data_IF_533214105998
#
_entry.id   IF_533214105998
#
_cell.length_a   1.000
_cell.length_b   1.000
_cell.length_c   1.000
_cell.angle_alpha   90.00
_cell.angle_beta   90.00
_cell.angle_gamma   90.00
#
_symmetry.space_group_name_H-M   'P 1'
#
loop_
_entity.id
_entity.type
_entity.pdbx_description
1 polymer ?
#
# COMPACT_ATOMS: atom_id res chain seq x y z
N UNK A 1 2.83 8.07 -10.09
CA UNK A 1 2.91 7.36 -8.59
C UNK A 1 2.80 8.25 -7.66
N UNK A 2 1.59 9.02 -7.64
CA UNK A 2 1.31 9.81 -6.23
C UNK A 2 0.63 8.29 -5.54
N UNK A 3 0.17 8.72 -4.26
CA UNK A 3 -0.23 7.56 -3.21
C UNK A 3 0.51 6.54 -3.07
N UNK A 4 1.97 6.66 -3.09
CA UNK A 4 2.51 5.22 -2.80
C UNK A 4 2.96 4.93 -1.75
N UNK A 5 3.11 6.12 -0.47
CA UNK A 5 2.97 6.24 0.90
C UNK A 5 2.38 5.59 1.42
N UNK A 6 0.54 6.29 1.00
CA UNK A 6 -0.78 5.84 1.70
C UNK A 6 -0.96 3.98 1.50
N UNK A 7 -0.38 3.82 0.40
CA UNK A 7 -0.74 2.26 -0.27
C UNK A 7 0.19 1.28 0.89
N UNK A 8 1.38 1.73 0.74
CA UNK A 8 2.19 1.50 1.62
C UNK A 8 2.46 1.49 3.12
N UNK A 9 1.37 2.78 3.33
CA UNK A 9 1.44 2.55 4.72
C UNK A 9 -0.25 1.87 5.23
N UNK A 10 -1.04 1.83 4.49
CA UNK A 10 -2.05 1.02 4.90
C UNK A 10 -1.78 -0.70 5.25
N UNK A 11 -0.52 -1.24 3.88
CA UNK A 11 -0.10 -2.50 4.06
C UNK A 11 0.36 -2.75 5.50
N UNK A 12 1.31 -1.68 5.69
CA UNK A 12 2.25 -2.06 6.76
C UNK A 12 1.23 -2.42 8.12
N UNK A 13 0.20 -0.84 8.64
CA UNK A 13 -0.60 -1.38 9.24
C UNK A 13 -1.56 -2.28 9.49
N UNK A 14 -2.28 -2.56 8.39
CA UNK A 14 -3.11 -3.99 8.52
C UNK A 14 -2.00 -5.22 8.52
N UNK A 15 -1.25 -5.08 8.04
CA UNK A 15 -0.20 -5.99 8.21
C UNK A 15 0.36 -6.76 10.09
N UNK A 16 0.54 -5.26 10.39
CA UNK A 16 0.75 -5.27 11.81
C UNK A 16 -0.60 -5.52 12.83
N UNK A 17 -1.80 -5.02 12.22
CA UNK A 17 -2.62 -5.44 12.95
C UNK A 17 -3.17 -7.10 12.87
N UNK A 18 -3.02 -7.32 11.94
CA UNK A 18 -3.45 -8.87 11.06
C UNK A 18 -2.67 -9.93 12.60
N UNK A 19 -1.27 -9.32 12.82
CA UNK A 19 -0.73 -10.04 14.00
C UNK A 19 -1.54 -10.76 15.22
N UNK A 20 -1.92 -9.68 15.59
CA UNK A 20 -3.03 -9.80 16.91
C UNK A 20 -4.57 -10.32 16.77
N UNK A 21 -5.38 -10.45 15.12
CA UNK A 21 -6.41 -10.38 14.78
C UNK A 21 -6.93 -12.09 14.91
N UNK A 22 -7.83 -12.62 15.48
CA UNK A 22 -8.01 -14.05 15.52
C UNK A 22 -8.35 -15.01 14.22
N UNK A 23 -8.91 -14.46 13.72
CA UNK A 23 -9.66 -14.76 12.92
C UNK A 23 -8.53 -14.78 11.71
N UNK A 24 -7.33 -13.70 11.14
CA UNK A 24 -6.48 -14.05 10.31
C UNK A 24 -5.43 -15.69 10.18
N UNK A 25 -5.27 -16.46 9.72
CA UNK A 25 -4.76 -17.71 9.68
C UNK A 25 -2.98 -17.46 10.34
N UNK A 26 -3.16 -18.28 10.56
CA UNK A 26 -1.20 -18.81 11.00
C UNK A 26 -0.40 -18.18 9.86
N UNK A 27 -0.48 -18.73 8.38
CA UNK A 27 0.01 -18.54 7.06
C UNK A 27 0.17 -17.07 6.46
N UNK A 28 -0.72 -16.27 7.00
CA UNK A 28 -0.47 -15.31 6.67
C UNK A 28 0.23 -14.19 7.63
N UNK A 29 -0.13 -14.19 8.57
CA UNK A 29 0.83 -13.44 9.82
C UNK A 29 2.54 -13.55 9.40
N UNK A 30 2.75 -15.21 9.22
CA UNK A 30 4.11 -16.00 9.08
C UNK A 30 4.68 -14.80 7.60
N UNK A 31 3.61 -14.49 6.91
CA UNK A 31 4.28 -14.20 5.75
C UNK A 31 4.57 -12.75 5.73
N UNK A 32 3.62 -12.08 6.25
CA UNK A 32 3.61 -10.76 6.31
C UNK A 32 4.52 -10.06 7.74
N UNK A 33 5.13 -11.28 8.42
CA UNK A 33 6.11 -11.22 9.27
C UNK A 33 7.18 -11.22 8.32
N UNK A 34 7.78 -12.40 7.73
CA UNK A 34 8.96 -12.59 7.06
C UNK A 34 8.99 -11.99 5.71
N UNK A 35 8.16 -11.62 4.81
CA UNK A 35 7.96 -11.12 3.10
C UNK A 35 7.28 -9.65 3.53
N UNK A 36 7.42 -9.24 4.09
CA UNK A 36 6.84 -7.72 4.68
C UNK A 36 7.00 -6.96 3.27
N UNK A 37 8.26 -6.37 3.00
CA UNK A 37 9.10 -5.98 1.57
C UNK A 37 8.51 -6.69 0.21
N UNK A 38 7.96 -7.63 0.27
CA UNK A 38 7.35 -8.69 -1.23
C UNK A 38 5.77 -7.47 -0.68
N UNK A 39 5.03 -7.91 0.05
CA UNK A 39 3.35 -7.33 0.48
C UNK A 39 3.52 -6.07 0.16
N UNK A 40 4.62 -5.14 0.72
CA UNK A 40 4.81 -3.55 0.02
C UNK A 40 4.83 -3.18 -1.18
N UNK A 41 5.91 -4.21 -2.34
CA UNK A 41 5.56 -4.11 -3.75
C UNK A 41 4.21 -4.70 -3.92
N UNK A 42 3.29 -5.78 -3.68
CA UNK A 42 2.40 -5.98 -3.64
C UNK A 42 1.41 -4.64 -3.85
N UNK A 43 1.70 -3.84 -2.49
CA UNK A 43 0.60 -2.71 -2.31
C UNK A 43 1.12 -1.40 -3.23
N UNK A 44 1.85 -2.08 -4.19
CA UNK A 44 1.66 -0.55 -5.40
C UNK A 44 1.42 -1.18 -6.96
N UNK A 45 1.10 -2.34 -6.88
CA UNK A 45 0.39 -3.07 -8.32
C UNK A 45 -1.06 -2.55 -8.22
N UNK A 46 -0.93 -2.52 -9.98
CA UNK A 46 -2.51 -2.69 -10.00
C UNK A 46 -3.24 -3.82 -10.43
N UNK A 47 -4.47 -3.61 -10.60
CA UNK A 47 -5.20 -5.16 -11.10
C UNK A 47 -5.49 -6.09 -10.65
N UNK A 48 -5.18 -6.47 -9.23
CA UNK A 48 -4.92 -7.41 -8.50
C UNK A 48 -6.30 -7.97 -8.49
N UNK A 49 -7.38 -7.53 -8.88
CA UNK A 49 -8.94 -8.01 -9.32
C UNK A 49 -8.70 -9.60 -10.48
N UNK A 50 -7.96 -9.03 -10.92
CA UNK A 50 -7.83 -10.41 -12.23
C UNK A 50 -6.85 -11.89 -11.59
N UNK A 51 -6.43 -11.63 -10.55
CA UNK A 51 -5.60 -13.12 -10.33
C UNK A 51 -5.15 -12.96 -8.74
N UNK A 52 -6.03 -12.31 -7.89
CA UNK A 52 -5.77 -11.95 -6.29
C UNK A 52 -6.29 -13.66 -5.69
N UNK A 53 -7.34 -14.24 -6.71
CA UNK A 53 -7.89 -15.31 -5.39
C UNK A 53 -7.65 -16.15 -5.74
N UNK A 54 -6.92 -16.67 -7.19
CA UNK A 54 -6.60 -17.80 -8.07
C UNK A 54 -5.04 -17.80 -7.64
N UNK A 55 -4.63 -16.80 -7.30
CA UNK A 55 -3.01 -16.79 -6.71
C UNK A 55 -3.18 -17.53 -5.25
N UNK A 56 -4.53 -16.91 -4.42
CA UNK A 56 -4.12 -17.56 -3.02
C UNK A 56 -4.79 -18.78 -3.10
N UNK A 57 -5.64 -19.04 -4.02
CA UNK A 57 -5.97 -20.98 -3.87
C UNK A 57 -4.76 -21.90 -4.25
N UNK A 58 -4.21 -21.49 -5.47
CA UNK A 58 -2.57 -21.94 -6.20
C UNK A 58 -1.50 -21.85 -4.96
N UNK A 59 -1.29 -20.71 -4.10
CA UNK A 59 -0.64 -20.41 -2.57
C UNK A 59 -1.22 -21.88 -1.72
N UNK A 60 -2.10 -21.90 -1.39
CA UNK A 60 -3.03 -23.19 -0.52
C UNK A 60 -2.64 -24.62 -1.12
N UNK A 61 -2.89 -24.44 -2.67
CA UNK A 61 -2.38 -26.03 -2.86
C UNK A 61 -1.17 -26.39 -2.65
N UNK A 62 -0.25 -25.10 -3.32
CA UNK A 62 1.36 -25.27 -2.76
C UNK A 62 1.56 -24.90 -1.98
N UNK A 63 0.87 -25.21 -1.03
CA UNK A 63 1.73 -24.71 0.41
C UNK A 63 2.65 -25.77 0.91
N UNK A 64 3.99 -25.54 1.58
CA UNK A 64 4.51 -26.06 2.13
C UNK A 64 4.17 -27.39 3.29
N UNK A 65 4.19 -28.46 2.72
CA UNK A 65 3.46 -29.24 4.14
C UNK A 65 4.78 -29.42 4.68
N UNK A 66 5.03 -29.69 5.66
CA UNK A 66 5.89 -29.99 7.22
C UNK A 66 6.51 -31.62 6.89
N UNK A 67 6.24 -32.00 5.56
CA UNK A 67 6.00 -33.51 5.32
C UNK A 67 7.93 -33.29 4.85
N UNK A 68 8.94 -33.12 5.59
CA UNK A 68 10.09 -33.76 5.62
C UNK A 68 11.45 -32.65 4.88
N UNK A 69 11.29 -31.58 5.02
CA UNK A 69 12.35 -30.47 5.24
C UNK A 69 12.76 -30.20 4.02
N UNK A 70 12.60 -30.97 3.09
CA UNK A 70 12.72 -30.60 1.42
C UNK A 70 11.59 -29.72 0.81
N UNK A 71 12.21 -28.31 1.23
CA UNK A 71 11.59 -27.44 -0.33
C UNK A 71 12.33 -28.38 -1.25
N UNK A 72 10.87 -28.74 -2.15
CA UNK A 72 11.68 -28.39 -3.43
C UNK A 72 11.86 -27.28 -3.49
N UNK A 73 14.01 -27.03 -3.46
CA UNK A 73 14.29 -25.84 -4.58
C UNK A 73 13.76 -26.53 -6.01
N UNK A 74 13.09 -26.81 -6.57
CA UNK A 74 13.07 -26.44 -8.28
C UNK A 74 14.20 -25.46 -8.64
N UNK A 75 15.37 -26.08 -8.36
CA UNK A 75 16.17 -25.24 -8.96
C UNK A 75 16.68 -25.54 -10.16
N UNK A 76 16.14 -24.61 -11.48
CA UNK A 76 17.15 -24.74 -12.47
C UNK A 76 16.90 -23.64 -13.31
N UNK A 77 16.99 -22.23 -12.90
CA UNK A 77 17.39 -21.11 -14.02
C UNK A 77 16.56 -20.11 -13.43
N UNK A 78 16.02 -19.19 -12.03
CA UNK A 78 15.83 -18.26 -11.90
C UNK A 78 14.40 -17.45 -11.36
N UNK A 79 14.12 -16.96 -10.55
CA UNK A 79 13.25 -16.09 -10.20
C UNK A 79 11.97 -16.83 -10.06
N UNK A 80 11.72 -18.11 -9.66
CA UNK A 80 10.76 -18.25 -9.37
C UNK A 80 10.20 -18.06 -7.60
N UNK A 81 9.00 -17.27 -7.47
CA UNK A 81 8.38 -17.12 -6.14
C UNK A 81 7.95 -17.77 -5.78
N UNK A 82 8.33 -18.88 -4.69
CA UNK A 82 7.87 -19.34 -3.68
C UNK A 82 6.61 -19.22 -2.95
N UNK A 83 5.57 -20.47 -2.96
CA UNK A 83 4.08 -19.96 -2.19
C UNK A 83 4.29 -18.68 -1.39
N UNK A 84 4.95 -18.46 -0.34
CA UNK A 84 4.78 -17.73 1.00
C UNK A 84 5.25 -16.55 0.10
N UNK A 85 6.29 -16.66 -1.19
CA UNK A 85 6.32 -14.80 -1.16
C UNK A 85 5.43 -14.48 -2.11
N UNK A 86 4.89 -15.26 -3.33
CA UNK A 86 3.52 -15.07 -3.54
C UNK A 86 2.15 -14.58 -3.21
N UNK A 87 1.90 -15.07 -1.95
CA UNK A 87 0.95 -15.56 -0.80
C UNK A 87 1.43 -13.67 -0.18
N UNK A 88 2.57 -13.63 0.27
CA UNK A 88 2.49 -12.29 0.10
C UNK A 88 2.37 -11.34 -0.48
N UNK A 89 2.84 -11.03 -1.87
CA UNK A 89 2.78 -10.17 -3.13
C UNK A 89 1.24 -9.91 -2.70
N UNK A 90 0.28 -11.22 -2.83
CA UNK A 90 -0.96 -10.51 -3.45
C UNK A 90 -2.08 -9.87 -1.79
N UNK A 91 -0.86 -10.66 -0.73
CA UNK A 91 -2.16 -10.06 0.24
C UNK A 91 -1.68 -8.27 0.38
N UNK A 92 -0.53 -8.07 -0.01
CA UNK A 92 0.03 -7.14 -0.04
C UNK A 92 -1.08 -5.94 -1.44
N UNK A 93 -1.16 -6.73 -2.21
CA UNK A 93 -2.26 -5.97 -3.70
C UNK A 93 -3.47 -6.11 -3.45
N UNK A 94 -3.96 -6.80 -2.26
CA UNK A 94 -5.32 -6.70 -1.22
C UNK A 94 -5.46 -5.73 -0.61
N UNK A 95 -4.47 -5.24 -0.08
CA UNK A 95 -4.40 -3.90 0.72
C UNK A 95 -3.99 -2.46 -0.12
N UNK A 96 -3.68 -3.06 -1.02
CA UNK A 96 -3.39 -1.45 -2.16
C UNK A 96 -4.73 -1.40 -3.04
N UNK A 97 -5.79 -2.29 -3.03
CA UNK A 97 -6.94 -2.32 -3.13
C UNK A 97 -7.97 -1.76 -2.60
N UNK A 98 -7.87 -2.43 -1.06
CA UNK A 98 -8.41 -1.55 -0.10
C UNK A 98 -8.33 -0.22 0.12
N UNK A 99 -7.07 0.34 0.04
CA UNK A 99 -6.45 2.08 0.02
C UNK A 99 -7.45 2.54 -1.32
N UNK A 100 -6.95 2.08 -2.47
CA UNK A 100 -7.43 2.72 -3.65
C UNK A 100 -9.14 3.04 -3.35
N UNK A 101 -9.98 2.01 -3.19
CA UNK A 101 -11.20 2.25 -2.53
C UNK A 101 -11.47 3.56 -2.00
N UNK A 102 -10.50 3.72 -1.25
CA UNK A 102 -11.28 4.73 0.27
C UNK A 102 -10.39 6.26 -0.28
N UNK A 103 -9.27 6.50 -1.26
CA UNK A 103 -8.56 7.67 -1.63
C UNK A 103 -9.08 7.99 -2.73
N UNK A 104 -8.93 6.95 -4.07
CA UNK A 104 -9.43 7.67 -5.50
C UNK A 104 -10.73 8.62 -5.20
N UNK A 105 -11.61 7.74 -4.61
CA UNK A 105 -13.15 8.82 -4.95
C UNK A 105 -12.61 10.55 -4.34
N UNK A 106 -11.56 10.66 -3.27
CA UNK A 106 -11.40 11.98 -2.71
C UNK A 106 -10.08 12.68 -4.01
N UNK A 107 -9.54 12.02 -4.02
CA UNK A 107 -8.80 12.41 -5.69
C UNK A 107 -9.59 13.34 -6.67
N UNK A 108 -10.75 11.90 -7.29
CA UNK A 108 -11.37 12.30 -8.63
C UNK A 108 -11.81 13.60 -7.80
N UNK A 109 -12.70 13.31 -6.46
CA UNK A 109 -13.56 14.99 -6.08
C UNK A 109 -12.91 16.16 -6.06
N UNK A 110 -11.61 16.09 -5.92
CA UNK A 110 -10.30 17.51 -5.75
C UNK A 110 -10.32 17.95 -7.27
N UNK A 111 -10.31 16.48 -8.02
CA UNK A 111 -10.12 16.95 -9.42
C UNK A 111 -11.37 17.91 -10.36
N UNK A 112 -12.56 17.08 -9.82
CA UNK A 112 -13.58 17.34 -10.42
C UNK A 112 -13.58 19.05 -10.17
N UNK A 113 -14.11 19.19 -8.55
CA UNK A 113 -14.34 20.51 -8.10
C UNK A 113 -13.20 21.45 -8.09
N UNK A 114 -11.76 21.35 -8.43
CA UNK A 114 -10.78 22.01 -8.53
C UNK A 114 -9.56 22.10 -9.66
N UNK A 115 -9.91 21.49 -10.37
CA UNK A 115 -9.30 21.30 -12.13
C UNK A 115 -8.47 19.97 -11.46
N UNK A 116 -7.69 19.21 -12.72
CA UNK A 116 -6.53 18.43 -12.54
C UNK A 116 -5.21 18.36 -12.10
N UNK A 117 -5.00 19.32 -11.82
CA UNK A 117 -3.65 19.30 -10.88
C UNK A 117 -3.97 19.60 -9.55
N UNK A 118 -5.29 19.60 -9.13
CA UNK A 118 -6.06 19.78 -7.75
C UNK A 118 -5.99 17.80 -7.19
N UNK A 119 -6.61 17.36 -8.12
CA UNK A 119 -6.18 15.83 -7.62
C UNK A 119 -4.93 15.47 -7.47
N UNK A 120 -4.25 15.78 -8.11
CA UNK A 120 -2.46 14.98 -7.79
C UNK A 120 -2.23 15.82 -6.55
N UNK A 121 -2.45 17.07 -6.95
CA UNK A 121 -1.55 18.08 -5.59
C UNK A 121 -2.52 17.15 -4.47
N UNK A 122 -3.93 17.12 -4.21
CA UNK A 122 -4.65 16.44 -3.14
C UNK A 122 -3.67 14.86 -2.67
N UNK A 123 -3.39 14.29 -3.55
CA UNK A 123 -3.23 12.83 -3.42
C UNK A 123 -1.60 12.89 -3.02
N UNK A 124 -0.59 13.45 -3.29
CA UNK A 124 0.88 14.34 -2.44
C UNK A 124 0.81 14.62 -1.43
N UNK A 125 -0.31 15.63 -0.87
CA UNK A 125 -0.35 15.98 0.74
C UNK A 125 -1.26 15.12 1.25
N UNK A 126 -1.78 13.88 0.62
CA UNK A 126 -2.01 12.63 1.88
C UNK A 126 -1.12 12.08 1.87
N UNK A 127 -0.48 11.65 1.00
CA UNK A 127 1.00 10.53 1.04
C UNK A 127 1.80 11.68 2.08
N UNK A 128 2.25 12.74 1.56
CA UNK A 128 3.15 13.55 3.12
C UNK A 128 2.34 13.38 4.33
N UNK A 129 1.08 13.62 4.32
CA UNK A 129 1.08 13.72 5.70
C UNK A 129 0.63 12.18 6.61
N UNK A 130 0.44 10.90 5.78
CA UNK A 130 0.99 9.70 6.38
C UNK A 130 1.90 9.44 6.31
N UNK A 131 3.01 9.91 5.37
CA UNK A 131 4.60 9.90 5.86
C UNK A 131 4.80 10.08 7.22
N UNK A 132 4.14 11.55 7.84
CA UNK A 132 4.91 12.11 8.75
C UNK A 132 4.27 11.21 10.48
N UNK A 133 2.51 10.78 9.89
CA UNK A 133 2.03 10.02 10.73
C UNK A 133 2.19 8.13 11.33
N UNK A 134 2.70 7.91 10.11
CA UNK A 134 3.03 6.62 10.16
C UNK A 134 4.44 6.51 10.11
N UNK A 135 5.66 7.19 9.62
CA UNK A 135 6.88 6.95 9.50
C UNK A 135 7.99 7.88 10.34
N UNK A 136 7.02 8.68 10.43
CA UNK A 136 7.65 10.11 11.14
C UNK A 136 8.38 10.79 10.56
N UNK A 137 8.06 11.20 9.31
CA UNK A 137 8.65 11.57 8.38
C UNK A 137 10.29 11.34 8.47
N UNK A 138 10.06 9.83 8.39
CA UNK A 138 11.66 9.44 7.24
C UNK A 138 13.02 9.06 8.49
N UNK A 139 12.24 9.26 9.93
CA UNK A 139 13.38 9.50 11.13
C UNK A 139 13.28 7.90 11.66
N UNK A 140 12.94 6.80 11.35
CA UNK A 140 12.51 5.91 11.95
C UNK A 140 10.86 6.05 12.62
N UNK A 141 10.12 5.51 12.20
CA UNK A 141 9.16 5.09 12.90
C UNK A 141 8.87 5.04 14.22
N UNK A 142 7.71 5.61 15.08
CA UNK A 142 7.63 6.03 16.80
C UNK A 142 7.53 7.90 16.60
N UNK A 143 6.06 7.79 16.84
CA UNK A 143 5.99 9.66 16.42
C UNK A 143 6.15 10.30 17.63
N UNK A 144 7.50 11.37 16.88
CA UNK A 144 7.81 12.64 17.61
C UNK A 144 6.23 12.99 18.62
N UNK A 145 6.28 12.43 19.88
CA UNK A 145 5.24 13.32 21.12
C UNK A 145 6.22 14.54 21.48
N UNK A 146 5.38 15.64 21.35
CA UNK A 146 5.99 16.95 22.07
C UNK A 146 7.56 16.55 22.74
N UNK A 147 8.87 16.91 21.88
CA UNK A 147 9.79 17.25 22.59
C UNK A 147 10.46 15.41 23.16
N UNK A 148 9.60 14.76 23.19
CA UNK A 148 10.58 13.02 23.65
C UNK A 148 11.35 12.40 22.24
N UNK A 149 12.56 11.93 22.50
CA UNK A 149 13.18 10.81 22.12
C UNK A 149 12.26 9.91 21.75
N UNK A 150 12.70 9.76 20.17
CA UNK A 150 12.05 8.44 19.82
C UNK A 150 12.44 7.17 20.01
N UNK A 151 11.48 6.31 20.17
CA UNK A 151 11.31 4.77 20.28
C UNK A 151 11.61 4.12 18.84
N UNK A 152 13.21 3.71 19.18
CA UNK A 152 13.44 2.78 17.36
C UNK A 152 12.64 1.77 17.20
N UNK A 153 11.51 1.72 16.53
CA UNK A 153 10.24 0.70 16.13
C UNK A 153 11.31 -0.39 15.55
N UNK A 154 10.90 -1.42 15.65
CA UNK A 154 11.86 -2.73 15.50
C UNK A 154 11.48 -3.10 13.64
N UNK A 155 10.43 -2.50 13.44
CA UNK A 155 9.86 -2.31 11.94
C UNK A 155 10.86 -1.51 10.97
N UNK A 156 11.64 -2.32 9.69
CA UNK A 156 12.27 -1.18 9.03
C UNK A 156 11.21 -0.50 8.10
N UNK A 157 11.75 0.84 8.29
CA UNK A 157 10.85 2.13 7.87
C UNK A 157 11.64 1.98 6.40
N UNK A 158 10.62 1.92 5.33
CA UNK A 158 11.11 1.75 4.04
C UNK A 158 11.15 3.16 3.32
N UNK A 159 10.55 4.37 4.25
CA UNK A 159 10.78 6.06 3.82
C UNK A 159 12.02 6.27 4.34
N UNK A 160 13.20 6.62 3.96
CA UNK A 160 14.26 7.19 4.80
C UNK A 160 14.03 8.68 4.58
N UNK A 161 14.26 9.77 5.13
CA UNK A 161 13.84 11.52 5.51
C UNK A 161 14.51 11.84 4.13
N UNK A 162 15.56 11.55 3.50
CA UNK A 162 15.92 11.68 2.22
C UNK A 162 15.76 11.40 0.92
N UNK A 163 14.28 10.49 1.21
CA UNK A 163 13.30 10.16 -0.03
C UNK A 163 12.67 11.69 -0.27
N UNK A 164 12.41 12.42 0.72
CA UNK A 164 11.95 13.72 0.27
C UNK A 164 12.44 15.08 1.08
N UNK A 165 13.18 15.06 1.86
CA UNK A 165 14.13 16.08 1.81
C UNK A 165 14.62 16.31 0.85
N UNK A 166 15.17 17.71 1.24
CA UNK A 166 16.59 18.58 0.22
C UNK A 166 18.08 17.72 0.49
N UNK A 167 17.85 16.92 -0.76
CA UNK A 167 19.38 17.11 -1.17
C UNK A 167 19.88 18.63 -2.05
N UNK A 168 19.98 19.39 -1.12
CA UNK A 168 20.68 20.58 -1.62
C UNK A 168 21.09 20.74 -2.10
N UNK A 169 22.72 19.72 -2.23
CA UNK A 169 23.85 19.66 -3.13
C UNK A 169 23.26 19.71 -4.35
N UNK A 170 24.00 20.37 -5.04
CA UNK A 170 24.59 19.76 -6.47
C UNK A 170 24.84 18.63 -6.81
N UNK A 171 25.81 17.76 -6.16
CA UNK A 171 25.93 16.46 -5.85
C UNK A 171 24.71 15.64 -5.95
N UNK A 172 24.11 16.23 -5.01
CA UNK A 172 22.66 14.62 -4.77
C UNK A 172 21.75 14.52 -6.21
N UNK A 173 21.78 15.59 -6.64
CA UNK A 173 21.18 15.90 -8.12
C UNK A 173 21.57 15.16 -8.99
N UNK A 174 23.46 15.29 -9.32
CA UNK A 174 23.63 14.18 -10.11
C UNK A 174 23.65 12.97 -9.23
N UNK A 175 23.61 12.69 -8.63
CA UNK A 175 23.19 11.33 -8.35
C UNK A 175 21.99 10.77 -8.54
N UNK A 176 21.19 11.43 -8.08
CA UNK A 176 19.54 11.15 -8.67
C UNK A 176 19.22 10.94 -10.02
N UNK A 177 20.13 12.09 -11.16
CA UNK A 177 20.04 11.97 -12.34
C UNK A 177 20.76 10.77 -12.77
N UNK A 178 21.83 10.25 -11.78
CA UNK A 178 22.91 9.15 -12.57
C UNK A 178 21.90 7.98 -12.30
N UNK A 179 21.42 7.97 -11.31
CA UNK A 179 20.70 6.32 -10.76
C UNK A 179 19.40 6.28 -11.44
N UNK A 180 18.52 7.54 -11.86
CA UNK A 180 17.25 8.04 -13.06
C UNK A 180 17.98 6.75 -14.35
N UNK A 181 18.89 7.32 -14.77
CA UNK A 181 19.83 6.62 -16.01
C UNK A 181 19.60 4.98 -15.39
N UNK A 182 20.29 4.88 -14.82
CA UNK A 182 20.91 3.77 -14.31
C UNK A 182 19.67 2.37 -14.51
N UNK A 183 18.21 3.25 -13.79
CA UNK A 183 17.06 2.65 -13.36
C UNK A 183 16.08 2.32 -14.59
N UNK A 184 16.39 3.33 -15.33
CA UNK A 184 15.96 3.66 -16.86
C UNK A 184 16.38 1.88 -18.11
N UNK A 185 17.58 2.29 -17.58
CA UNK A 185 18.41 0.60 -18.23
C UNK A 185 18.10 -0.15 -17.97
N UNK A 186 18.30 -0.30 -16.05
CA UNK A 186 18.05 -1.44 -16.06
C UNK A 186 16.32 -2.18 -16.20
N UNK A 187 15.18 -1.05 -16.07
CA UNK A 187 14.07 -1.69 -16.70
C UNK A 187 13.75 -1.97 -18.20
N UNK A 188 14.14 -1.37 -19.11
CA UNK A 188 14.61 -1.53 -20.64
C UNK A 188 15.36 -2.86 -20.55
N UNK A 189 15.98 -3.23 -20.06
CA UNK A 189 16.88 -4.60 -19.96
C UNK A 189 16.07 -5.79 -19.51
N UNK A 190 15.18 -5.44 -18.61
CA UNK A 190 14.25 -6.06 -17.92
C UNK A 190 13.05 -6.37 -19.19
N UNK A 191 12.66 -5.74 -19.94
CA UNK A 191 11.57 -5.69 -21.13
C UNK A 191 11.84 -6.96 -22.22
N UNK A 192 11.20 -7.51 -22.45
CA UNK A 192 11.28 -8.07 -23.63
C UNK A 192 9.55 -7.67 -24.61
N UNK A 193 10.86 -5.96 -24.82
CA UNK A 193 9.66 -5.90 -25.88
C UNK A 193 9.88 -6.87 -27.13
N UNK A 194 8.34 -7.22 -27.26
CA UNK A 194 7.83 -8.37 -28.52
C UNK A 194 7.23 -7.13 -29.70
N UNK A 195 7.55 -6.89 -30.37
CA UNK A 195 6.98 -5.48 -31.34
C UNK A 195 6.36 -6.43 -32.14
N UNK A 196 4.93 -5.83 -32.38
CA UNK A 196 4.43 -6.13 -33.83
C UNK A 196 4.55 -5.56 -34.80
N UNK A 197 5.16 -7.15 -35.70
CA UNK A 197 5.97 -6.70 -37.40
C UNK A 197 4.66 -6.19 -38.39
N UNK A 198 3.66 -6.14 -38.10
CA UNK A 198 2.44 -6.19 -38.82
C UNK A 198 1.79 -4.52 -38.56
N UNK A 199 1.84 -4.23 -37.30
CA UNK A 199 1.27 -2.85 -36.60
C UNK A 199 2.08 -2.21 -35.57
N UNK A 200 3.04 -1.94 -36.46
CA UNK A 200 4.37 -1.04 -35.26
C UNK A 200 4.15 -0.20 -34.60
N UNK A 201 2.82 0.97 -35.74
CA UNK A 201 2.33 2.30 -35.26
C UNK A 201 1.46 2.08 -33.76
N UNK A 202 0.39 1.25 -33.99
CA UNK A 202 -0.14 0.41 -33.35
C UNK A 202 0.36 -0.01 -32.04
N UNK A 203 1.34 -0.57 -32.14
CA UNK A 203 2.02 -0.94 -31.18
C UNK A 203 3.00 -0.16 -30.30
N UNK A 204 3.43 0.86 -31.14
CA UNK A 204 4.14 2.21 -30.42
C UNK A 204 3.31 2.71 -29.73
N UNK A 205 1.88 3.37 -30.18
CA UNK A 205 0.74 3.68 -29.29
C UNK A 205 0.61 3.00 -28.42
N UNK A 206 0.31 1.69 -28.26
CA UNK A 206 0.05 0.93 -27.23
C UNK A 206 0.88 1.03 -26.01
N UNK A 207 2.26 1.04 -26.70
CA UNK A 207 3.78 0.78 -25.74
C UNK A 207 3.74 2.88 -25.00
N UNK A 208 3.27 3.66 -25.81
CA UNK A 208 3.18 5.40 -25.63
C UNK A 208 2.12 4.98 -24.71
N UNK A 209 0.91 4.42 -24.57
CA UNK A 209 -0.47 4.88 -23.79
C UNK A 209 0.18 3.99 -22.62
N UNK A 210 0.84 2.88 -22.74
CA UNK A 210 0.77 2.44 -21.63
C UNK A 210 1.96 2.44 -20.97
N UNK A 211 3.22 3.11 -21.15
CA UNK A 211 4.36 3.94 -20.74
C UNK A 211 3.78 4.68 -20.00
N UNK A 212 3.25 4.27 -18.71
CA UNK A 212 2.83 4.79 -17.34
C UNK A 212 3.55 6.23 -17.65
N UNK A 213 3.73 7.51 -17.36
CA UNK A 213 4.18 8.33 -17.40
C UNK A 213 4.92 8.64 -15.73
N UNK A 214 6.01 8.07 -16.00
CA UNK A 214 6.46 8.74 -13.81
C UNK A 214 6.95 9.42 -13.89
N UNK A 215 6.20 10.75 -14.12
CA UNK A 215 6.01 11.95 -13.97
C UNK A 215 4.61 12.11 -11.76
N UNK A 216 6.18 11.23 -11.23
CA UNK A 216 6.27 11.94 -9.71
C UNK A 216 7.13 12.45 -9.49
N UNK A 217 6.06 13.81 -9.18
CA UNK A 217 7.05 14.98 -9.16
C UNK A 217 7.75 15.25 -7.73
N UNK A 218 8.68 14.88 -7.83
CA UNK A 218 9.44 14.41 -6.18
C UNK A 218 9.33 16.09 -5.69
N UNK A 219 9.75 17.33 -6.48
CA UNK A 219 9.84 18.48 -6.66
C UNK A 219 8.42 19.15 -5.61
N UNK A 220 7.37 18.48 -6.20
CA UNK A 220 5.74 18.35 -5.21
C UNK A 220 5.73 18.21 -3.76
N UNK A 221 6.22 16.42 -3.85
CA UNK A 221 6.48 16.31 -2.34
C UNK A 221 7.71 17.01 -1.39
N UNK A 222 8.64 16.89 -1.54
CA UNK A 222 9.61 18.27 -1.38
C UNK A 222 8.70 19.30 -0.83
N UNK A 223 8.46 20.27 -1.78
CA UNK A 223 7.32 21.45 -0.81
C UNK A 223 6.63 20.91 -0.39
N UNK A 224 6.06 19.79 -0.19
CA UNK A 224 4.61 20.05 0.80
C UNK A 224 5.44 19.12 2.16
N UNK A 225 6.48 18.51 2.07
CA UNK A 225 7.39 18.01 3.03
C UNK A 225 7.95 19.61 4.01
N UNK A 226 8.71 20.31 3.10
CA UNK A 226 9.04 21.35 3.71
C UNK A 226 8.37 22.87 4.10
N UNK A 227 7.42 23.02 3.07
CA UNK A 227 6.47 23.90 3.05
C UNK A 227 4.68 23.47 3.11
N UNK A 228 4.74 23.40 4.16
CA UNK A 228 3.37 22.74 4.19
C UNK A 228 2.29 23.71 4.51
N UNK A 229 1.41 23.79 3.50
CA UNK A 229 0.37 24.55 2.85
C UNK A 229 -0.60 24.90 4.17
N UNK A 230 -1.28 25.37 5.26
CA UNK A 230 -2.38 25.14 5.93
C UNK A 230 -3.32 24.73 5.24
N UNK A 231 -3.42 25.81 4.02
CA UNK A 231 -5.07 25.66 2.96
C UNK A 231 -5.00 24.63 2.49
N UNK A 232 -4.08 24.26 2.01
CA UNK A 232 -4.02 22.51 1.16
C UNK A 232 -4.81 21.30 2.18
N UNK A 233 -3.87 21.48 3.41
CA UNK A 233 -4.06 20.65 4.62
C UNK A 233 -5.30 20.76 5.12
N UNK A 234 -6.33 22.04 5.57
CA UNK A 234 -7.27 21.90 5.46
C UNK A 234 -8.12 20.97 4.28
N UNK A 235 -7.66 21.85 3.58
CA UNK A 235 -9.15 21.34 1.95
C UNK A 235 -8.87 19.65 1.59
N UNK A 236 -7.37 19.05 2.07
CA UNK A 236 -7.25 17.61 1.35
C UNK A 236 -7.36 16.91 2.44
N UNK A 237 -6.90 17.06 3.63
CA UNK A 237 -7.24 15.94 5.05
C UNK A 237 -8.08 16.28 6.18
N UNK A 238 -8.51 17.13 6.17
CA UNK A 238 -9.74 17.79 7.07
C UNK A 238 -11.36 17.94 6.66
N UNK A 239 -11.35 18.15 5.22
CA UNK A 239 -12.23 18.84 4.72
C UNK A 239 -12.31 17.52 3.91
N UNK A 240 -11.78 16.40 3.91
CA UNK A 240 -12.49 15.30 3.01
C UNK A 240 -12.01 14.19 4.02
N UNK A 241 -12.17 14.57 4.76
CA UNK A 241 -11.88 13.42 6.56
C UNK A 241 -10.85 12.04 6.14
N UNK A 242 -9.80 12.65 5.36
CA UNK A 242 -8.62 11.24 4.79
C UNK A 242 -8.33 11.23 6.45
N UNK A 243 -7.43 11.35 7.15
CA UNK A 243 -6.86 10.68 7.99
C UNK A 243 -7.50 11.69 9.09
N UNK A 244 -7.96 10.81 10.63
CA UNK A 244 -8.10 11.33 11.65
C UNK A 244 -7.18 10.75 12.60
N UNK A 245 -6.61 11.40 13.62
CA UNK A 245 -6.03 10.63 14.77
C UNK A 245 -6.04 10.07 16.24
N UNK A 246 -7.55 10.83 15.97
CA UNK A 246 -8.69 10.10 17.44
C UNK A 246 -9.78 8.88 16.71
N UNK A 247 -10.00 8.03 15.37
CA UNK A 247 -9.70 7.51 15.11
C UNK A 247 -9.21 5.96 15.96
N UNK A 248 -9.71 5.18 16.54
CA UNK A 248 -9.95 3.89 17.75
C UNK A 248 -8.63 3.12 16.75
N UNK A 249 -8.84 2.91 15.36
CA UNK A 249 -8.49 1.87 14.81
C UNK A 249 -6.94 2.07 14.49
N UNK A 250 -6.75 3.41 14.27
CA UNK A 250 -5.54 4.43 13.85
C UNK A 250 -4.62 4.61 15.29
N UNK A 251 -5.36 4.82 16.44
CA UNK A 251 -4.68 4.55 17.25
C UNK A 251 -4.32 3.18 17.87
N UNK A 252 -5.10 2.02 17.70
CA UNK A 252 -4.34 1.16 17.98
C UNK A 252 -3.24 0.70 17.27
N UNK A 253 -3.56 0.79 15.49
CA UNK A 253 -2.23 0.46 14.69
C UNK A 253 -1.00 1.62 15.45
N UNK A 254 -0.76 2.78 15.78
CA UNK A 254 0.07 3.09 16.11
C UNK A 254 0.33 2.69 17.65
N UNK A 255 0.01 2.31 18.55
CA UNK A 255 0.31 1.14 19.73
C UNK A 255 0.90 0.25 19.28
N UNK A 256 0.64 -0.31 18.08
CA UNK A 256 1.17 -1.68 17.82
C UNK A 256 2.56 -1.61 16.95
N UNK A 257 2.20 -0.42 16.78
CA UNK A 257 4.02 -0.11 15.72
C UNK A 257 5.02 0.23 16.69
N UNK A 258 4.53 0.74 18.11
CA UNK A 258 5.47 1.26 18.61
C UNK A 258 5.54 0.06 19.97
N UNK A 259 5.43 -1.48 19.73
CA UNK A 259 5.53 -2.77 20.08
C UNK A 259 4.50 -3.14 21.33
N UNK A 260 3.45 -1.93 21.48
CA UNK A 260 2.12 -2.58 22.53
C UNK A 260 1.57 -3.58 21.92
N UNK A 261 1.58 -4.29 23.04
CA UNK A 261 0.98 -5.92 22.53
C UNK A 261 -0.40 -5.42 22.91
N UNK A 262 -1.94 -5.45 22.11
CA UNK A 262 -3.13 -5.18 21.95
C UNK A 262 -3.62 -6.10 23.11
N UNK A 263 -4.87 -6.12 24.05
CA UNK A 263 -5.28 -6.92 24.44
C UNK A 263 -6.33 -8.23 23.47
N UNK A 264 -6.51 -8.97 23.74
CA UNK A 264 -7.13 -10.25 23.69
C UNK A 264 -8.39 -9.48 23.16
N UNK A 265 -8.86 -9.70 21.39
CA UNK A 265 -10.45 -8.77 20.77
C UNK A 265 -9.91 -7.51 20.88
N UNK A 266 -9.29 -6.57 21.40
CA UNK A 266 -9.01 -5.09 21.02
C UNK A 266 -9.31 -5.04 19.29
N UNK A 267 -8.34 -6.01 18.70
CA UNK A 267 -8.32 -5.63 17.02
C UNK A 267 -9.76 -5.43 16.84
N UNK A 268 -10.59 -7.02 16.77
CA UNK A 268 -11.96 -6.71 16.55
C UNK A 268 -12.70 -5.55 17.32
N UNK A 269 -13.07 -5.38 18.12
CA UNK A 269 -13.47 -4.31 19.22
C UNK A 269 -13.02 -2.91 17.46
N UNK A 270 -12.39 -2.43 18.16
CA UNK A 270 -11.24 -1.50 17.27
C UNK A 270 -12.12 -0.93 15.65
N UNK A 271 -11.57 -2.22 15.50
CA UNK A 271 -12.68 -2.67 13.76
C UNK A 271 -14.46 -2.43 13.76
N UNK A 272 -15.09 -3.50 14.89
CA UNK A 272 -16.37 -2.78 15.12
C UNK A 272 -16.72 -1.23 14.99
N UNK A 273 -15.79 -0.65 15.66
CA UNK A 273 -16.12 0.82 16.50
C UNK A 273 -15.65 1.30 14.89
N UNK A 274 -15.09 0.97 13.99
CA UNK A 274 -14.59 2.18 12.47
C UNK A 274 -16.20 1.83 11.88
N UNK A 275 -16.34 2.82 11.45
CA UNK A 275 -17.71 2.90 10.59
C UNK A 275 -17.57 4.40 9.68
N UNK A 276 -18.53 4.93 9.17
CA UNK A 276 -18.82 4.93 7.59
C UNK A 276 -18.34 6.87 8.38
N UNK A 277 -18.19 7.06 9.31
CA UNK A 277 -18.33 8.25 9.73
C UNK A 277 -16.24 8.73 10.04
N UNK A 278 -15.86 7.26 10.21
CA UNK A 278 -14.39 7.34 10.33
C UNK A 278 -13.37 7.88 9.02
N UNK A 279 -12.23 8.05 9.47
CA UNK A 279 -11.23 8.57 8.52
C UNK A 279 -11.35 7.46 7.12
N UNK A 280 -11.34 8.43 6.07
CA UNK A 280 -10.87 7.29 4.84
C UNK A 280 -9.53 5.63 5.49
N UNK A 281 -8.64 7.11 5.87
CA UNK A 281 -7.72 5.90 5.77
C UNK A 281 -7.99 4.98 7.24
N UNK A 282 -8.70 5.20 8.63
CA UNK A 282 -9.03 3.63 9.26
C UNK A 282 -10.60 2.94 8.88
N UNK A 283 -11.03 3.46 7.35
CA UNK A 283 -11.85 2.78 6.84
C UNK A 283 -11.31 1.82 5.62
N UNK A 284 -9.83 2.07 5.20
CA UNK A 284 -8.88 1.49 4.39
C UNK A 284 -8.40 0.42 5.44
N UNK A 285 -7.56 0.71 6.47
CA UNK A 285 -7.51 -0.41 7.66
C UNK A 285 -8.42 -1.80 7.59
N UNK A 286 -9.65 -1.63 7.92
CA UNK A 286 -10.87 -2.30 8.42
C UNK A 286 -10.55 -2.72 7.12
N UNK A 287 -10.98 -2.36 5.74
CA UNK A 287 -11.25 -2.99 4.72
C UNK A 287 -10.31 -4.01 4.15
N UNK A 288 -8.91 -3.68 4.50
CA UNK A 288 -8.07 -4.44 4.51
C UNK A 288 -8.07 -5.66 4.94
N UNK A 289 -8.26 -5.78 6.22
CA UNK A 289 -8.40 -6.64 7.68
C UNK A 289 -9.72 -7.85 6.86
N UNK A 290 -11.07 -6.95 6.50
CA UNK A 290 -11.86 -8.01 5.73
C UNK A 290 -11.45 -8.70 4.84
N UNK A 291 -10.79 -7.82 3.75
CA UNK A 291 -10.11 -8.82 2.65
C UNK A 291 -9.13 -9.62 3.14
N UNK A 292 -8.58 -9.65 4.34
CA UNK A 292 -7.37 -10.79 4.40
C UNK A 292 -8.21 -11.63 5.50
N UNK A 293 -9.31 -11.72 5.68
CA UNK A 293 -10.56 -12.72 6.64
C UNK A 293 -10.91 -13.28 5.61
N UNK A 294 -11.54 -12.60 4.84
CA UNK A 294 -12.26 -13.29 3.27
C UNK A 294 -11.45 -14.46 2.43
N UNK A 295 -9.63 -13.85 2.71
CA UNK A 295 -8.58 -14.40 2.07
C UNK A 295 -8.58 -15.64 2.81
N UNK A 296 -8.53 -15.25 3.90
CA UNK A 296 -8.42 -16.89 5.34
C UNK A 296 -9.82 -17.89 5.11
N UNK A 297 -11.25 -17.49 4.20
CA UNK A 297 -12.05 -18.27 4.44
C UNK A 297 -11.61 -19.13 3.21
N UNK A 298 -11.13 -18.68 2.06
CA UNK A 298 -10.62 -19.11 0.82
C UNK A 298 -9.32 -19.94 1.04
N UNK A 299 -8.61 -19.41 1.97
CA UNK A 299 -7.66 -20.54 2.21
C UNK A 299 -8.03 -21.74 2.95
N UNK A 300 -8.56 -21.71 3.65
CA UNK A 300 -9.58 -22.63 4.28
C UNK A 300 -10.44 -23.82 3.58
N UNK A 301 -10.93 -23.13 2.56
CA UNK A 301 -11.69 -24.01 1.46
C UNK A 301 -13.45 -23.68 2.22
N UNK A 302 -13.36 -22.82 2.89
CA UNK A 302 -14.67 -22.12 3.32
C UNK A 302 -15.81 -21.48 2.36
N UNK A 303 -14.93 -20.78 1.25
CA UNK A 303 -15.57 -20.51 0.43
C UNK A 303 -14.50 -20.69 -1.54
N UNK A 304 -15.37 -20.31 -2.35
CA UNK A 304 -14.57 -20.81 -3.63
C UNK A 304 -14.26 -19.39 -4.23
N UNK A 305 -13.74 -19.33 -4.93
CA UNK A 305 -12.54 -18.13 -5.46
C UNK A 305 -13.80 -16.85 -5.93
N UNK A 306 -15.08 -17.43 -6.37
CA UNK A 306 -16.02 -16.99 -7.05
C UNK A 306 -16.74 -15.93 -5.84
N UNK A 307 -17.22 -16.92 -4.38
CA UNK A 307 -17.28 -15.69 -3.33
C UNK A 307 -16.00 -14.99 -3.11
N UNK A 308 -15.21 -15.33 -2.76
CA UNK A 308 -13.57 -14.71 -2.35
C UNK A 308 -13.55 -13.29 -3.20
N UNK A 309 -13.62 -13.20 -4.80
CA UNK A 309 -13.98 -12.20 -5.19
C UNK A 309 -14.52 -11.15 -5.12
N UNK A 310 -15.89 -11.87 -4.55
CA UNK A 310 -17.07 -10.60 -3.91
C UNK A 310 -16.75 -10.09 -2.37
N UNK A 311 -16.03 -11.15 -1.91
CA UNK A 311 -15.39 -10.33 -0.35
C UNK A 311 -14.32 -9.44 -0.40
N UNK A 312 -13.70 -9.40 -2.15
CA UNK A 312 -12.67 -8.51 -2.16
C UNK A 312 -13.41 -7.24 -3.17
N UNK A 313 -14.31 -7.31 -3.30
CA UNK A 313 -15.30 -6.64 -3.89
C UNK A 313 -14.54 -6.32 -5.48
N UNK A 314 -14.59 -7.25 -6.32
CA UNK A 314 -14.18 -7.28 -7.78
C UNK A 314 -14.91 -6.99 -8.59
N UNK A 315 -14.90 -6.05 -9.59
CA UNK A 315 -16.40 -5.57 -10.06
C UNK A 315 -16.95 -4.55 -9.48
N UNK A 316 -17.11 -4.65 -8.19
CA UNK A 316 -18.53 -3.40 -7.58
C UNK A 316 -17.70 -2.13 -7.61
N UNK A 317 -18.30 -1.21 -8.40
CA UNK A 317 -17.69 0.49 -8.64
C UNK A 317 -17.47 1.35 -7.69
N UNK A 318 -16.35 1.53 -7.39
CA UNK A 318 -15.94 2.54 -6.58
C UNK A 318 -17.17 3.46 -6.11
N UNK A 319 -17.27 3.76 -4.67
CA UNK A 319 -18.51 4.29 -4.57
C UNK A 319 -18.10 5.81 -4.91
N UNK A 320 -18.79 6.80 -5.14
CA UNK A 320 -18.72 7.97 -5.91
C UNK A 320 -18.80 9.36 -4.07
N UNK A 321 -18.16 9.66 -3.75
CA UNK A 321 -18.00 10.87 -2.49
C UNK A 321 -19.78 11.35 -2.29
N UNK A 322 -20.77 11.49 -1.46
CA UNK A 322 -21.52 12.24 -0.83
C UNK A 322 -21.19 13.05 0.01
N UNK A 323 -20.60 14.30 0.14
CA UNK A 323 -20.23 15.08 0.92
C UNK A 323 -21.87 15.32 1.60
N UNK A 324 -22.48 15.18 2.88
CA UNK A 324 -23.48 16.11 3.34
C UNK A 324 -22.68 17.68 3.30
N UNK A 325 -23.83 18.46 2.44
CA UNK A 325 -23.50 19.63 2.60
C UNK A 325 -24.14 20.59 3.32
#
# INVERSE_FOLDING_TARGET
MSENVTHVAVCDDVARLAQHHAGVPGPFKQVLAQHLNIARLGSATRTADRWSAELIEWARDNWPTASNGQVKDSDEGGLTATPERKLAFVLGALTHRAADRLFKPIFQYCREQYGEETGIDCSIHCDVYVFNEVYGGGQGGGGKLDGGMGVPTSVENPYQRAVFGASNGEAARRVEEYLRVLWQRALISMHTFSPDPQDMHGWLDRMFTNAQAFSINLEQYRQAVEHPDPAKFKRYIEDTHSYDREDTLIQLARRVQRGETPAAGEVEAALGATTEQSSRYARALRKGLEYLLATGRLWRGEIDVAEAKKGFDVGVPERSLVFAG
#
